data_IF_545830968580
#
_entry.id   IF_545830968580
#
_cell.length_a   1.000
_cell.length_b   1.000
_cell.length_c   1.000
_cell.angle_alpha   90.00
_cell.angle_beta   90.00
_cell.angle_gamma   90.00
#
_symmetry.space_group_name_H-M   'P 1'
#
loop_
_entity.id
_entity.type
_entity.pdbx_description
1 polymer ?
#
# COMPACT_ATOMS: atom_id res chain seq x y z
N UNK A 1 34.23 -70.59 2.66
CA UNK A 1 32.68 -70.31 2.93
C UNK A 1 32.66 -68.84 3.73
N UNK A 2 31.98 -67.94 2.82
CA UNK A 2 32.12 -66.21 2.37
C UNK A 2 30.73 -66.17 2.72
N UNK A 3 30.18 -65.10 3.21
CA UNK A 3 29.02 -64.66 3.27
C UNK A 3 28.23 -63.64 2.38
N UNK A 4 27.13 -63.90 1.98
CA UNK A 4 26.16 -63.10 0.75
C UNK A 4 25.86 -61.51 1.30
N UNK A 5 26.72 -60.35 1.02
CA UNK A 5 25.50 -59.31 1.35
C UNK A 5 24.07 -58.97 1.32
N UNK A 6 23.46 -58.34 2.26
CA UNK A 6 22.63 -57.95 2.68
C UNK A 6 22.15 -56.72 1.64
N UNK A 7 21.12 -57.50 0.64
CA UNK A 7 20.44 -56.01 -0.01
C UNK A 7 19.59 -55.15 0.44
N UNK A 8 19.72 -53.90 1.06
CA UNK A 8 18.46 -53.21 1.92
C UNK A 8 17.70 -52.35 0.94
N UNK A 9 16.60 -52.14 1.38
CA UNK A 9 15.27 -51.72 0.60
C UNK A 9 15.87 -50.56 0.04
N UNK A 10 15.44 -50.39 -1.29
CA UNK A 10 14.96 -49.00 -2.10
C UNK A 10 14.00 -47.96 -0.95
N UNK A 11 14.69 -47.11 -0.36
CA UNK A 11 14.56 -45.90 -0.11
C UNK A 11 12.95 -45.16 -1.21
N UNK A 12 12.01 -45.37 -1.29
CA UNK A 12 11.64 -44.89 -2.24
C UNK A 12 10.41 -43.26 -1.96
N UNK A 13 11.40 -42.14 -2.47
CA UNK A 13 11.21 -41.15 -2.21
C UNK A 13 9.66 -40.76 -2.88
N UNK A 14 9.18 -40.69 -1.81
CA UNK A 14 7.42 -39.74 -2.57
C UNK A 14 7.89 -38.22 -2.30
N UNK A 15 7.68 -38.03 -3.19
CA UNK A 15 7.40 -36.56 -3.76
C UNK A 15 5.83 -36.15 -2.56
N UNK A 16 6.17 -35.34 -1.79
CA UNK A 16 5.92 -34.49 -1.33
C UNK A 16 5.04 -33.27 -2.41
N UNK A 17 3.57 -33.56 -2.44
CA UNK A 17 3.22 -32.72 -3.35
C UNK A 17 2.67 -30.67 -2.50
N UNK A 18 3.40 -30.21 -3.52
CA UNK A 18 3.26 -28.84 -2.11
C UNK A 18 1.78 -28.15 -2.79
N UNK A 19 1.33 -27.96 -1.69
CA UNK A 19 -0.07 -26.85 -2.07
C UNK A 19 0.30 -25.78 -2.59
N UNK A 20 -1.18 -25.59 -3.50
CA UNK A 20 -1.04 -24.58 -4.90
C UNK A 20 -1.02 -23.41 -4.38
N UNK A 21 0.33 -22.36 -4.44
CA UNK A 21 0.40 -21.10 -3.82
C UNK A 21 -0.94 -20.27 -4.11
N UNK A 22 -1.26 -19.65 -2.36
CA UNK A 22 -2.45 -19.02 -2.13
C UNK A 22 -2.55 -18.02 -3.10
N UNK A 23 -3.68 -17.29 -3.34
CA UNK A 23 -4.07 -16.62 -4.85
C UNK A 23 -3.57 -15.41 -4.46
N UNK A 24 -3.41 -15.07 -5.61
CA UNK A 24 -3.06 -13.49 -5.16
C UNK A 24 -3.73 -12.49 -4.73
N UNK A 25 -2.76 -11.47 -3.32
CA UNK A 25 -4.01 -10.40 -3.15
C UNK A 25 -4.37 -9.38 -4.28
N UNK A 26 -5.97 -9.20 -4.00
CA UNK A 26 -6.00 -7.98 -4.83
C UNK A 26 -6.33 -7.08 -3.98
N UNK A 27 -5.55 -6.20 -3.70
CA UNK A 27 -5.41 -5.02 -2.81
C UNK A 27 -6.01 -3.82 -3.94
N UNK A 28 -7.22 -3.48 -4.95
CA UNK A 28 -8.02 -2.52 -5.44
C UNK A 28 -7.91 -1.17 -4.71
N UNK A 29 -7.04 -0.29 -4.82
CA UNK A 29 -7.50 0.86 -4.18
C UNK A 29 -8.99 1.48 -4.24
N UNK A 30 -9.40 1.90 -3.44
CA UNK A 30 -10.75 2.50 -3.51
C UNK A 30 -10.85 3.93 -2.37
N UNK A 31 -10.21 4.17 -2.13
CA UNK A 31 -10.18 5.44 -0.85
C UNK A 31 -9.20 6.70 -1.71
N UNK A 32 -9.51 7.51 -2.81
CA UNK A 32 -8.69 8.45 -2.75
C UNK A 32 -9.39 9.75 -2.13
N UNK A 33 -9.50 10.21 -1.38
CA UNK A 33 -9.99 11.50 -0.58
C UNK A 33 -9.34 12.89 -1.02
N UNK A 34 -10.38 13.60 -1.07
CA UNK A 34 -9.86 14.99 -1.50
C UNK A 34 -9.30 15.88 -0.44
N UNK A 35 -9.52 15.12 1.48
CA UNK A 35 -8.94 15.90 2.61
C UNK A 35 -8.70 14.66 3.29
N UNK A 36 -7.71 14.31 3.85
CA UNK A 36 -7.09 13.18 4.46
C UNK A 36 -7.64 12.89 6.30
N UNK A 37 -7.72 14.08 6.53
CA UNK A 37 -7.46 14.74 8.26
C UNK A 37 -8.20 16.03 8.46
N UNK A 38 -9.27 15.81 9.25
CA UNK A 38 -9.80 16.76 9.52
C UNK A 38 -10.79 16.77 11.18
N UNK A 39 -9.59 16.80 12.45
CA UNK A 39 -9.96 16.43 13.17
C UNK A 39 -9.42 17.32 14.07
N UNK A 40 -10.18 17.00 16.24
CA UNK A 40 -10.09 18.31 17.05
C UNK A 40 -9.58 16.73 17.96
N UNK A 41 -8.12 17.07 18.58
CA UNK A 41 -7.25 16.23 19.57
C UNK A 41 -7.13 17.23 20.72
N UNK A 42 -7.35 16.85 22.02
CA UNK A 42 -7.36 17.37 23.37
C UNK A 42 -5.91 16.80 23.60
N UNK A 43 -5.06 17.90 23.73
CA UNK A 43 -3.35 17.79 24.66
C UNK A 43 -3.82 18.01 26.18
N UNK A 44 -3.39 16.85 26.63
CA UNK A 44 -3.21 16.91 28.33
C UNK A 44 -2.20 17.71 28.64
N UNK A 45 -2.22 17.46 29.93
CA UNK A 45 -1.18 18.23 30.76
C UNK A 45 0.59 18.00 30.18
N UNK A 46 0.63 16.88 29.22
CA UNK A 46 1.77 17.06 29.17
C UNK A 46 2.26 17.37 27.99
N UNK A 47 1.55 18.23 27.30
CA UNK A 47 1.24 18.88 26.16
C UNK A 47 1.71 18.62 24.82
N UNK A 48 1.19 16.86 24.60
CA UNK A 48 1.46 16.22 23.87
C UNK A 48 0.56 15.11 23.32
N UNK A 49 0.28 15.06 22.18
CA UNK A 49 -0.66 13.53 21.79
C UNK A 49 0.01 13.11 20.49
N UNK A 50 -0.14 12.04 20.36
CA UNK A 50 0.33 11.13 19.30
C UNK A 50 -0.92 10.41 18.53
N UNK A 51 -1.06 10.53 17.29
CA UNK A 51 -2.16 10.47 16.65
C UNK A 51 -1.83 9.17 15.58
N UNK A 52 -2.77 8.15 15.73
CA UNK A 52 -2.24 6.65 14.85
C UNK A 52 -3.22 7.12 13.88
N UNK A 53 -2.42 7.31 12.53
CA UNK A 53 -3.38 7.46 11.22
C UNK A 53 -2.88 6.49 10.16
N UNK A 54 -4.04 5.80 8.93
CA UNK A 54 -3.32 5.45 8.53
C UNK A 54 -3.22 6.25 6.91
N UNK A 55 -2.24 6.52 6.21
CA UNK A 55 -2.02 6.99 4.71
C UNK A 55 -3.12 6.69 3.87
N UNK A 56 -3.89 7.37 2.97
CA UNK A 56 -4.60 7.60 1.93
C UNK A 56 -3.80 6.32 0.77
N UNK A 57 -4.64 5.58 -0.23
CA UNK A 57 -3.88 4.83 -1.26
C UNK A 57 -3.28 5.67 -2.14
N UNK A 58 -3.82 7.31 -2.07
CA UNK A 58 -3.21 8.56 -3.20
C UNK A 58 -2.21 8.38 -3.24
N UNK A 59 -1.29 8.68 -4.63
CA UNK A 59 -0.16 8.77 -4.51
C UNK A 59 0.12 10.47 -4.70
N UNK A 60 0.20 11.41 -3.38
CA UNK A 60 0.04 12.70 -3.46
C UNK A 60 1.00 12.93 -2.07
N UNK A 61 1.58 14.38 -2.34
CA UNK A 61 2.25 14.88 -1.12
C UNK A 61 0.92 15.57 -0.09
N UNK A 62 0.98 15.46 1.05
CA UNK A 62 -0.34 15.74 2.24
C UNK A 62 0.34 16.90 2.72
N UNK A 63 -0.33 18.04 2.88
CA UNK A 63 0.15 19.77 3.42
C UNK A 63 -0.72 18.98 4.64
N UNK A 64 0.20 19.55 6.16
CA UNK A 64 -0.64 19.56 7.00
C UNK A 64 -0.65 20.83 8.18
N UNK A 65 -1.81 21.76 8.07
CA UNK A 65 -2.19 22.60 9.33
C UNK A 65 -2.47 22.02 10.13
N UNK A 66 -1.91 23.06 11.58
CA UNK A 66 -2.43 22.29 13.03
C UNK A 66 -2.03 23.47 13.64
N UNK A 67 -3.37 24.01 14.74
CA UNK A 67 -3.32 25.09 15.52
C UNK A 67 -3.90 24.88 16.82
N UNK A 68 -3.36 24.91 18.07
CA UNK A 68 -4.06 24.95 19.75
C UNK A 68 -4.31 25.90 19.71
N UNK A 69 -5.44 25.75 20.70
CA UNK A 69 -6.35 26.24 21.78
C UNK A 69 -5.99 25.84 22.83
N UNK A 70 -5.05 26.93 24.07
CA UNK A 70 -5.49 26.88 25.52
C UNK A 70 -5.77 27.75 26.61
N UNK A 71 -5.92 27.82 27.80
CA UNK A 71 -6.03 29.47 28.42
C UNK A 71 -5.10 30.33 28.08
N UNK A 72 -3.74 29.73 27.79
CA UNK A 72 -2.76 30.68 27.31
C UNK A 72 -3.03 31.14 26.25
N UNK A 73 -3.57 30.42 25.63
CA UNK A 73 -3.91 31.64 23.82
C UNK A 73 -3.98 30.35 22.70
N UNK A 74 -3.87 31.31 21.62
CA UNK A 74 -3.60 30.27 20.52
C UNK A 74 -2.16 29.93 19.90
N UNK A 75 -2.01 28.76 19.49
CA UNK A 75 -0.72 28.55 18.61
C UNK A 75 -0.99 28.33 17.44
N UNK A 76 -0.07 28.54 16.07
CA UNK A 76 -0.49 27.99 15.44
C UNK A 76 0.86 27.15 14.17
N UNK A 77 0.84 25.95 14.30
CA UNK A 77 2.36 24.87 14.03
C UNK A 77 2.69 25.95 12.44
N UNK A 78 3.69 25.64 12.21
CA UNK A 78 4.66 25.21 10.95
C UNK A 78 3.96 24.73 9.84
N UNK A 79 3.55 24.67 8.69
CA UNK A 79 3.35 23.54 7.68
C UNK A 79 4.23 22.39 7.53
N UNK A 80 3.58 21.20 7.86
CA UNK A 80 4.72 20.21 7.50
C UNK A 80 3.38 18.95 5.93
N UNK A 81 5.27 18.87 5.60
CA UNK A 81 4.36 18.13 4.33
C UNK A 81 4.58 16.15 4.38
N UNK A 82 3.90 15.50 4.04
CA UNK A 82 3.88 13.85 3.80
C UNK A 82 4.13 13.50 1.91
N UNK A 83 5.09 12.82 1.86
CA UNK A 83 4.72 12.48 0.42
C UNK A 83 4.90 10.94 0.78
N UNK A 84 3.22 10.93 0.16
CA UNK A 84 2.70 9.25 0.01
C UNK A 84 3.60 8.89 -1.57
N UNK A 85 3.97 7.78 -1.59
CA UNK A 85 4.58 6.86 -2.83
C UNK A 85 4.31 5.53 -2.83
N UNK A 86 4.07 5.26 -4.40
CA UNK A 86 3.90 4.26 -4.48
C UNK A 86 4.84 3.77 -5.61
N UNK A 87 5.70 3.07 -5.76
CA UNK A 87 7.28 2.83 -6.50
C UNK A 87 6.86 2.15 -7.68
N UNK A 88 5.53 1.19 -7.73
CA UNK A 88 5.10 0.52 -9.07
C UNK A 88 3.34 0.40 -8.78
N UNK A 89 2.84 1.50 -10.21
CA UNK A 89 1.35 1.56 -10.39
C UNK A 89 1.18 1.39 -11.50
N UNK A 90 0.03 1.42 -11.88
CA UNK A 90 -1.12 1.80 -12.97
C UNK A 90 -2.14 2.83 -12.86
N UNK A 91 -1.52 3.85 -14.29
CA UNK A 91 -2.47 5.07 -14.38
C UNK A 91 -3.26 5.15 -15.82
N UNK A 92 -5.01 5.12 -15.35
CA UNK A 92 -5.36 5.31 -16.45
C UNK A 92 -5.83 7.12 -17.00
N UNK A 93 -5.47 6.89 -18.10
CA UNK A 93 -5.94 7.93 -18.88
C UNK A 93 -7.51 7.99 -19.45
N UNK A 94 -8.52 8.29 -18.43
CA UNK A 94 -9.85 8.58 -18.68
C UNK A 94 -10.53 10.10 -19.10
N UNK A 95 -11.56 10.18 -19.92
CA UNK A 95 -11.85 11.21 -20.07
C UNK A 95 -13.25 11.56 -19.25
N UNK A 96 -13.58 12.74 -18.91
CA UNK A 96 -14.53 13.34 -17.58
C UNK A 96 -15.84 12.32 -18.28
N UNK A 97 -16.30 12.36 -18.83
CA UNK A 97 -17.46 11.37 -19.92
C UNK A 97 -17.32 10.49 -20.91
N UNK A 98 -18.38 9.43 -21.39
CA UNK A 98 -18.03 8.90 -22.36
C UNK A 98 -19.54 8.64 -23.17
N UNK A 99 -19.32 8.71 -24.27
CA UNK A 99 -21.05 8.56 -25.32
C UNK A 99 -21.26 6.77 -25.23
N UNK A 100 -22.50 6.69 -24.58
CA UNK A 100 -22.87 5.40 -24.51
C UNK A 100 -22.83 4.74 -25.79
N UNK A 101 -22.88 3.69 -26.08
CA UNK A 101 -22.99 3.50 -27.69
C UNK A 101 -21.67 3.25 -28.52
N UNK A 102 -20.26 4.18 -28.53
CA UNK A 102 -19.60 4.91 -29.10
C UNK A 102 -18.56 3.78 -28.22
N UNK A 103 -17.39 3.37 -29.07
CA UNK A 103 -15.75 2.93 -28.89
C UNK A 103 -15.03 4.20 -28.47
N UNK A 104 -14.36 3.85 -27.18
CA UNK A 104 -13.29 5.00 -26.51
C UNK A 104 -12.51 3.69 -26.57
N UNK A 105 -10.81 4.30 -26.71
CA UNK A 105 -9.71 4.26 -26.93
C UNK A 105 -9.14 4.23 -25.09
N UNK A 106 -9.29 3.22 -24.15
CA UNK A 106 -8.76 3.43 -22.81
C UNK A 106 -7.37 3.28 -22.85
N UNK A 107 -6.71 4.17 -22.68
CA UNK A 107 -5.10 4.15 -22.34
C UNK A 107 -4.77 3.86 -20.23
N UNK A 108 -4.13 2.91 -20.79
CA UNK A 108 -3.36 2.59 -19.46
C UNK A 108 -1.74 2.56 -19.53
N UNK A 109 -1.02 2.98 -18.27
CA UNK A 109 0.10 3.42 -18.27
C UNK A 109 0.26 3.12 -17.09
N UNK A 110 1.64 2.14 -17.17
CA UNK A 110 2.48 1.64 -15.79
C UNK A 110 3.75 1.76 -16.08
N UNK A 111 3.91 2.93 -14.54
CA UNK A 111 4.72 3.17 -13.62
C UNK A 111 5.96 2.42 -12.86
N UNK A 112 7.15 2.22 -13.44
CA UNK A 112 8.19 1.46 -12.44
C UNK A 112 9.09 2.27 -12.13
N UNK A 113 9.25 2.40 -10.93
CA UNK A 113 10.51 3.08 -10.25
C UNK A 113 11.13 2.21 -8.73
N UNK A 114 11.25 1.29 -9.03
CA UNK A 114 11.77 -0.03 -8.86
C UNK A 114 13.09 0.00 -9.37
N UNK A 115 14.08 -0.29 -8.49
CA UNK A 115 15.59 -0.32 -8.85
C UNK A 115 15.63 -1.61 -9.62
N UNK A 116 15.07 -2.45 -9.89
CA UNK A 116 15.22 -3.44 -10.30
C UNK A 116 13.85 -4.32 -11.71
N UNK A 117 14.00 -4.55 -13.32
CA UNK A 117 12.93 -5.10 -14.25
C UNK A 117 12.50 -5.97 -12.71
N UNK A 118 11.22 -6.11 -13.35
CA UNK A 118 10.41 -6.92 -12.59
C UNK A 118 10.26 -8.07 -14.40
N UNK A 119 10.72 -9.50 -13.82
CA UNK A 119 10.60 -10.50 -14.62
C UNK A 119 9.67 -11.10 -14.65
#
# INVERSE_FOLDING_TARGET
>A
MARPGSAGPRREMAVALAAPPPPPIQTVRTFFPETWIWDLVEVGESGSADVPLTVPDTITTWETEVFCLAPSGFGLAPLVELTVFQPFFLELTLPYSVIRGERFELKATVFNYLSKCIM
#
